data_IF_177304365616
#
_entry.id   IF_177304365616
#
_cell.length_a   1.000
_cell.length_b   1.000
_cell.length_c   1.000
_cell.angle_alpha   90.00
_cell.angle_beta   90.00
_cell.angle_gamma   90.00
#
_symmetry.space_group_name_H-M   'P 1'
#
loop_
_entity.id
_entity.type
_entity.pdbx_description
1 polymer ?
#
# COMPACT_ATOMS: atom_id res chain seq x y z
N UNK A 1 -47.22 11.63 28.52
CA UNK A 1 -47.51 11.56 26.80
C UNK A 1 -47.70 9.72 26.72
N UNK A 2 -48.94 8.89 27.11
CA UNK A 2 -49.09 7.35 26.89
C UNK A 2 -47.80 6.67 27.02
N UNK A 3 -48.45 5.26 27.72
CA UNK A 3 -48.10 4.33 28.30
C UNK A 3 -48.15 3.12 27.42
N UNK A 4 -47.24 2.21 26.98
CA UNK A 4 -47.41 1.17 26.85
C UNK A 4 -46.44 0.18 27.56
N UNK A 5 -47.76 -1.01 28.07
CA UNK A 5 -47.63 -1.83 28.88
C UNK A 5 -47.45 -3.40 27.66
N UNK A 6 -46.27 -4.33 27.91
CA UNK A 6 -46.12 -5.27 26.86
C UNK A 6 -45.57 -6.63 28.19
N UNK A 7 -46.32 -6.76 29.24
CA UNK A 7 -45.41 -8.24 29.69
C UNK A 7 -45.93 -9.45 28.88
N UNK A 8 -45.26 -10.33 29.28
CA UNK A 8 -45.10 -11.69 28.58
C UNK A 8 -43.93 -12.83 29.33
N UNK A 9 -44.86 -13.61 30.26
CA UNK A 9 -44.69 -15.02 30.63
C UNK A 9 -43.02 -14.94 31.65
N UNK A 10 -43.00 -14.85 32.82
CA UNK A 10 -42.23 -15.70 33.46
C UNK A 10 -42.56 -17.16 33.82
N UNK A 11 -41.10 -18.03 33.12
CA UNK A 11 -41.24 -19.65 33.36
C UNK A 11 -40.31 -19.55 34.16
N UNK A 12 -40.58 -20.35 35.79
CA UNK A 12 -39.49 -20.94 36.32
C UNK A 12 -38.47 -21.97 35.94
N UNK A 13 -37.90 -21.57 35.20
CA UNK A 13 -36.90 -23.76 34.73
C UNK A 13 -36.21 -24.08 36.22
N UNK A 14 -36.44 -24.74 36.41
CA UNK A 14 -35.75 -25.36 37.77
C UNK A 14 -34.39 -26.11 37.51
N UNK A 15 -33.36 -26.01 38.26
CA UNK A 15 -32.31 -26.70 37.82
C UNK A 15 -32.47 -28.07 38.02
N UNK A 16 -32.00 -28.85 37.50
CA UNK A 16 -32.16 -30.24 37.42
C UNK A 16 -30.89 -30.95 37.23
N UNK A 17 -30.01 -30.80 38.48
CA UNK A 17 -28.91 -32.24 38.20
C UNK A 17 -29.28 -33.70 37.94
N UNK A 18 -28.23 -34.25 37.05
CA UNK A 18 -28.68 -35.75 36.98
C UNK A 18 -26.98 -35.78 35.69
N UNK A 19 -26.20 -36.91 36.67
CA UNK A 19 -26.25 -37.64 37.31
C UNK A 19 -26.21 -38.66 36.01
N UNK A 20 -25.22 -39.41 36.40
CA UNK A 20 -24.46 -40.38 35.72
C UNK A 20 -25.56 -41.92 34.96
N UNK A 21 -25.77 -42.14 34.02
CA UNK A 21 -26.25 -43.20 33.83
C UNK A 21 -25.41 -43.91 32.25
N UNK A 22 -24.59 -45.19 32.99
CA UNK A 22 -24.08 -45.69 31.96
C UNK A 22 -25.21 -46.83 30.68
N UNK A 23 -25.11 -46.82 29.78
CA UNK A 23 -25.95 -47.79 29.01
C UNK A 23 -24.88 -48.15 27.55
N UNK A 24 -24.37 -49.79 27.72
CA UNK A 24 -24.07 -50.32 26.43
C UNK A 24 -25.34 -50.74 25.61
N UNK A 25 -25.72 -50.62 24.13
CA UNK A 25 -24.35 -51.50 22.99
C UNK A 25 -24.83 -51.23 21.99
N UNK A 26 -24.33 -50.96 20.83
CA UNK A 26 -25.22 -50.94 18.99
C UNK A 26 -24.01 -50.73 18.76
N UNK A 27 -23.04 -51.67 18.10
CA UNK A 27 -22.01 -51.89 16.54
C UNK A 27 -22.90 -51.71 15.62
N UNK A 28 -22.42 -50.69 14.77
CA UNK A 28 -22.34 -50.01 13.40
C UNK A 28 -21.28 -49.92 13.07
N UNK A 29 -20.54 -51.17 12.27
CA UNK A 29 -19.19 -50.32 11.83
C UNK A 29 -19.65 -49.87 10.74
N UNK A 30 -19.20 -48.33 10.72
CA UNK A 30 -18.64 -47.56 9.65
C UNK A 30 -16.94 -47.33 9.51
N UNK A 31 -16.83 -47.68 8.67
CA UNK A 31 -15.54 -47.46 8.20
C UNK A 31 -14.59 -45.85 8.19
N UNK A 32 -14.25 -45.12 9.34
CA UNK A 32 -13.73 -44.40 9.32
C UNK A 32 -11.90 -44.26 8.96
N UNK A 33 -12.20 -43.99 7.98
CA UNK A 33 -10.57 -43.45 6.71
C UNK A 33 -10.39 -42.21 7.94
N UNK A 34 -9.47 -42.30 9.12
CA UNK A 34 -8.90 -41.28 9.69
C UNK A 34 -8.33 -40.35 8.78
N UNK A 35 -9.89 -39.44 8.10
CA UNK A 35 -9.26 -37.80 7.61
C UNK A 35 -8.45 -37.35 9.20
N UNK A 36 -7.12 -36.93 8.81
CA UNK A 36 -6.39 -36.06 9.32
C UNK A 36 -7.33 -35.21 9.76
N UNK A 37 -7.63 -34.93 10.97
CA UNK A 37 -7.43 -33.15 11.49
C UNK A 37 -6.44 -32.44 11.21
N UNK A 38 -6.89 -31.96 10.22
CA UNK A 38 -5.95 -30.86 9.25
C UNK A 38 -6.44 -29.51 10.15
N UNK A 39 -5.94 -29.81 11.61
CA UNK A 39 -6.47 -28.11 12.21
C UNK A 39 -4.95 -27.48 11.92
N UNK A 40 -5.43 -26.31 12.16
CA UNK A 40 -4.38 -24.79 12.36
C UNK A 40 -2.72 -25.87 12.89
N UNK A 41 -2.97 -25.96 13.98
CA UNK A 41 -2.01 -27.10 14.89
C UNK A 41 -1.04 -27.92 14.45
N UNK A 42 -1.73 -28.84 13.79
CA UNK A 42 -1.00 -29.44 12.95
C UNK A 42 -0.58 -29.14 11.45
N UNK A 43 -0.93 -28.21 10.71
CA UNK A 43 -0.66 -27.31 9.48
C UNK A 43 0.64 -26.66 9.85
N UNK A 44 0.69 -25.66 11.27
CA UNK A 44 1.43 -25.11 11.87
C UNK A 44 3.20 -25.66 12.39
N UNK A 45 3.04 -26.85 12.63
CA UNK A 45 4.09 -27.75 13.45
C UNK A 45 4.10 -28.88 12.17
N UNK A 46 3.70 -28.76 11.26
CA UNK A 46 3.85 -30.16 9.86
C UNK A 46 5.74 -29.39 9.94
N UNK A 47 6.51 -31.16 9.71
CA UNK A 47 7.91 -31.28 10.07
C UNK A 47 8.54 -30.24 8.28
N UNK A 48 7.36 -31.09 6.99
CA UNK A 48 7.27 -30.47 6.08
C UNK A 48 7.68 -29.25 5.87
N UNK A 49 6.86 -28.15 6.59
CA UNK A 49 6.92 -27.29 6.16
C UNK A 49 8.31 -26.08 6.92
N UNK A 50 8.45 -27.08 8.32
CA UNK A 50 9.68 -26.81 8.87
C UNK A 50 11.22 -26.56 7.72
N UNK A 51 10.81 -28.27 7.01
CA UNK A 51 12.26 -28.56 6.34
C UNK A 51 12.01 -27.78 4.80
N UNK A 52 10.84 -27.33 4.36
CA UNK A 52 10.85 -26.29 3.20
C UNK A 52 10.94 -24.64 3.67
N UNK A 53 10.83 -24.48 5.05
CA UNK A 53 11.47 -23.09 5.19
C UNK A 53 12.86 -23.09 5.29
N UNK A 54 13.62 -24.23 6.26
CA UNK A 54 15.16 -24.25 6.17
C UNK A 54 15.96 -24.90 4.84
N UNK A 55 15.36 -25.59 4.34
CA UNK A 55 16.05 -25.61 2.92
C UNK A 55 15.75 -24.74 2.04
N UNK A 56 15.07 -23.80 1.78
CA UNK A 56 14.65 -22.53 1.21
C UNK A 56 15.59 -21.43 1.43
N UNK A 57 16.36 -21.94 2.44
CA UNK A 57 16.52 -20.30 3.39
C UNK A 57 18.52 -20.70 3.58
N UNK A 58 18.63 -21.91 3.27
CA UNK A 58 20.38 -22.30 2.74
C UNK A 58 21.49 -21.90 2.37
N UNK A 59 21.32 -21.58 1.01
CA UNK A 59 21.68 -20.89 0.04
C UNK A 59 21.90 -19.37 0.30
N UNK A 60 20.74 -19.08 1.60
CA UNK A 60 21.16 -17.08 1.67
C UNK A 60 22.26 -17.22 3.27
N UNK A 61 21.79 -18.62 3.74
CA UNK A 61 22.28 -18.80 5.04
C UNK A 61 24.01 -19.53 5.01
N UNK A 62 24.39 -20.14 4.17
CA UNK A 62 25.64 -20.21 3.20
C UNK A 62 26.43 -19.34 2.97
N UNK A 63 25.87 -18.25 2.09
CA UNK A 63 26.56 -16.77 1.84
C UNK A 63 26.60 -16.02 2.78
N UNK A 64 25.90 -16.06 3.55
CA UNK A 64 26.25 -15.17 5.15
C UNK A 64 27.43 -15.54 5.97
N UNK A 65 27.49 -16.91 6.12
CA UNK A 65 28.16 -17.64 6.62
C UNK A 65 29.50 -17.76 6.25
N UNK A 66 29.96 -17.23 5.00
CA UNK A 66 31.31 -17.61 4.23
C UNK A 66 31.87 -16.10 4.57
N UNK A 67 31.29 -15.15 5.28
CA UNK A 67 31.96 -13.67 5.11
C UNK A 67 31.68 -13.15 6.82
N UNK A 68 32.81 -12.66 6.80
CA UNK A 68 33.29 -11.84 8.26
C UNK A 68 33.45 -10.53 7.96
N UNK A 69 33.62 -10.17 7.28
CA UNK A 69 33.99 -8.35 6.73
C UNK A 69 33.26 -7.77 6.26
N UNK A 70 33.46 -6.31 5.67
CA UNK A 70 32.06 -5.37 5.43
C UNK A 70 32.22 -5.15 4.25
N UNK A 71 30.77 -5.23 3.79
CA UNK A 71 29.55 -5.20 2.45
C UNK A 71 30.85 -4.44 1.47
N UNK A 72 31.26 -4.62 0.10
CA UNK A 72 31.50 -3.82 -1.24
C UNK A 72 29.90 -3.81 -1.68
N UNK A 73 29.72 -3.23 -2.34
CA UNK A 73 28.44 -2.66 -2.76
C UNK A 73 28.45 -3.20 -4.33
N UNK A 74 29.12 -4.13 -4.70
CA UNK A 74 28.82 -5.80 -5.46
C UNK A 74 28.28 -6.69 -4.62
N UNK A 75 29.13 -6.73 -3.33
CA UNK A 75 28.27 -7.75 -2.85
C UNK A 75 27.37 -7.73 -2.18
N UNK A 76 26.63 -6.69 -1.77
CA UNK A 76 25.57 -6.24 -1.50
C UNK A 76 24.55 -6.47 -2.73
N UNK A 77 24.58 -6.41 -3.78
CA UNK A 77 23.79 -6.71 -5.13
C UNK A 77 23.53 -8.51 -4.98
N UNK A 78 24.66 -8.65 -4.69
CA UNK A 78 24.79 -10.62 -4.79
C UNK A 78 24.16 -10.89 -3.33
N UNK A 79 23.99 -10.24 -1.96
CA UNK A 79 22.83 -10.68 -1.12
C UNK A 79 21.58 -10.39 -1.25
N UNK A 80 21.33 -9.83 -1.75
CA UNK A 80 20.28 -9.38 -2.40
C UNK A 80 19.58 -10.37 -3.48
N UNK A 81 20.15 -10.43 -4.18
CA UNK A 81 20.03 -11.47 -5.50
C UNK A 81 20.05 -12.35 -4.61
N UNK A 82 20.97 -13.98 -4.06
CA UNK A 82 20.21 -14.71 -2.93
C UNK A 82 19.00 -14.41 -2.18
N UNK A 83 19.17 -13.70 -1.79
CA UNK A 83 17.50 -13.34 -1.07
C UNK A 83 16.65 -13.45 -1.51
N UNK A 84 16.43 -12.76 -3.15
CA UNK A 84 15.52 -13.13 -3.34
C UNK A 84 15.02 -14.22 -4.30
N UNK A 85 16.61 -15.10 -4.79
CA UNK A 85 16.26 -16.40 -5.56
C UNK A 85 15.39 -17.38 -3.99
N UNK A 86 16.32 -17.32 -2.77
CA UNK A 86 15.85 -17.75 -1.38
C UNK A 86 14.08 -17.39 -1.29
N UNK A 87 14.14 -16.23 -1.50
CA UNK A 87 12.55 -15.81 -1.20
C UNK A 87 11.34 -16.40 -2.38
N UNK A 88 11.92 -16.31 -3.28
CA UNK A 88 11.48 -17.02 -4.39
C UNK A 88 11.07 -18.75 -4.65
N UNK A 89 12.15 -19.68 -3.97
CA UNK A 89 11.98 -20.74 -3.79
C UNK A 89 11.27 -21.12 -2.34
N UNK A 90 11.16 -20.14 -1.20
CA UNK A 90 10.51 -20.56 0.30
C UNK A 90 8.74 -20.28 -0.86
N UNK A 91 8.46 -19.37 -1.74
CA UNK A 91 7.62 -19.05 -2.28
C UNK A 91 6.66 -20.42 -3.16
N UNK A 92 7.49 -20.87 -4.09
CA UNK A 92 7.39 -22.09 -4.63
C UNK A 92 7.35 -23.13 -3.81
N UNK A 93 7.97 -23.96 -2.64
CA UNK A 93 7.47 -24.46 -1.67
C UNK A 93 6.66 -24.53 -0.54
N UNK A 94 6.36 -23.30 -0.26
CA UNK A 94 4.90 -22.76 0.58
C UNK A 94 3.58 -23.15 -0.31
N UNK A 95 3.85 -22.64 -1.97
CA UNK A 95 2.38 -23.16 -2.45
C UNK A 95 1.93 -24.64 -2.81
N UNK A 96 3.07 -25.39 -2.58
CA UNK A 96 2.77 -26.99 -2.24
C UNK A 96 1.73 -26.82 -0.96
N UNK A 97 1.70 -26.32 -0.31
CA UNK A 97 1.23 -26.34 1.17
C UNK A 97 0.04 -25.81 0.57
N UNK A 98 -0.31 -24.57 0.32
CA UNK A 98 -1.19 -23.87 -0.44
C UNK A 98 -1.92 -24.42 -1.64
N UNK A 99 -3.34 -25.88 -1.61
CA UNK A 99 -3.93 -26.08 -2.58
C UNK A 99 -4.62 -24.95 -3.39
N UNK A 100 -4.06 -24.31 -4.43
CA UNK A 100 -4.77 -23.10 -4.91
C UNK A 100 -5.90 -24.12 -5.90
N UNK A 101 -7.18 -23.86 -5.95
CA UNK A 101 -8.27 -23.87 -6.33
C UNK A 101 -7.87 -23.81 -8.09
N UNK A 102 -8.29 -24.46 -8.65
CA UNK A 102 -7.25 -24.38 -10.28
C UNK A 102 -7.43 -23.43 -11.13
N UNK A 103 -7.81 -22.33 -10.59
CA UNK A 103 -7.61 -20.84 -11.80
C UNK A 103 -7.36 -19.64 -11.08
N UNK A 104 -6.06 -19.16 -11.36
CA UNK A 104 -5.42 -18.34 -11.34
C UNK A 104 -4.12 -18.57 -11.68
N UNK A 105 -3.92 -18.70 -13.29
CA UNK A 105 -2.45 -18.81 -13.57
C UNK A 105 -2.30 -17.56 -13.77
N UNK A 106 -0.85 -16.67 -13.58
CA UNK A 106 -0.24 -15.16 -13.60
C UNK A 106 -0.12 -14.26 -12.21
N UNK A 107 -0.01 -15.19 -11.30
CA UNK A 107 0.48 -13.44 -10.56
C UNK A 107 1.71 -13.72 -10.78
N UNK A 108 2.36 -12.56 -10.87
CA UNK A 108 4.40 -12.95 -10.76
C UNK A 108 4.34 -12.40 -9.21
N UNK A 109 5.39 -13.27 -9.50
CA UNK A 109 6.04 -13.77 -7.88
C UNK A 109 6.67 -12.26 -7.30
N UNK A 110 6.27 -11.00 -7.60
CA UNK A 110 6.84 -9.88 -7.10
C UNK A 110 5.94 -9.26 -6.00
N UNK A 111 4.89 -9.38 -5.73
CA UNK A 111 3.84 -9.33 -4.66
C UNK A 111 3.96 -9.27 -2.97
N UNK A 112 4.46 -8.85 -2.11
CA UNK A 112 4.46 -9.27 -0.72
C UNK A 112 2.90 -9.42 -0.57
N UNK A 113 1.96 -8.59 -0.85
CA UNK A 113 0.50 -8.94 -1.04
C UNK A 113 -0.04 -10.41 -0.92
N UNK A 114 1.10 -11.19 -2.26
CA UNK A 114 0.09 -12.40 -2.21
C UNK A 114 0.63 -13.54 -0.76
N UNK A 115 1.71 -13.69 -0.20
CA UNK A 115 1.94 -14.42 0.97
C UNK A 115 1.03 -13.78 1.71
N UNK A 116 0.72 -12.81 2.54
CA UNK A 116 -0.23 -12.32 3.63
C UNK A 116 -2.00 -13.03 3.14
N UNK A 117 -2.11 -12.51 1.61
CA UNK A 117 -3.60 -12.71 1.24
C UNK A 117 -3.47 -14.44 1.10
N UNK A 118 -2.62 -14.84 0.72
CA UNK A 118 -2.65 -16.85 1.19
C UNK A 118 -2.78 -17.33 2.14
N UNK A 119 -2.51 -17.04 2.92
CA UNK A 119 -2.03 -17.29 4.38
C UNK A 119 -3.43 -16.55 5.22
N UNK A 120 -3.65 -15.80 4.82
CA UNK A 120 -4.83 -14.75 5.29
C UNK A 120 -6.21 -16.09 4.84
N UNK A 121 -6.80 -15.82 3.48
CA UNK A 121 -7.49 -17.36 3.04
C UNK A 121 -7.23 -18.30 3.51
N UNK A 122 -6.10 -19.39 3.46
CA UNK A 122 -6.22 -20.22 4.22
C UNK A 122 -6.78 -20.67 5.72
N UNK A 123 -5.82 -19.31 6.55
CA UNK A 123 -6.55 -19.39 7.92
C UNK A 123 -7.75 -18.85 8.29
N UNK A 124 -8.68 -18.70 7.37
CA UNK A 124 -9.96 -18.24 7.06
C UNK A 124 -10.51 -19.76 7.15
N UNK A 125 -10.08 -19.85 6.08
CA UNK A 125 -10.45 -21.54 5.32
C UNK A 125 -10.68 -22.86 6.55
N UNK A 126 -9.21 -22.90 7.03
CA UNK A 126 -8.81 -23.78 7.95
C UNK A 126 -9.68 -23.73 9.58
N UNK A 127 -9.84 -21.89 9.64
CA UNK A 127 -10.94 -21.71 10.77
C UNK A 127 -12.12 -21.77 10.36
N UNK A 128 -12.87 -21.78 9.07
CA UNK A 128 -14.00 -22.64 8.70
C UNK A 128 -14.27 -24.02 8.99
N UNK A 129 -13.33 -24.70 8.81
CA UNK A 129 -13.48 -26.41 9.07
C UNK A 129 -13.47 -26.69 10.26
N UNK A 130 -12.35 -25.58 11.40
CA UNK A 130 -12.56 -26.35 12.96
C UNK A 130 -13.99 -25.96 13.37
N UNK A 131 -14.36 -27.60 14.34
CA UNK A 131 -15.54 -27.77 14.45
C UNK A 131 -16.00 -27.01 15.54
N UNK A 132 -17.21 -26.54 15.82
CA UNK A 132 -17.78 -25.10 16.71
C UNK A 132 -17.54 -25.45 18.09
N UNK A 133 -17.40 -26.93 18.50
CA UNK A 133 -16.78 -26.67 20.03
C UNK A 133 -15.26 -26.39 20.15
N UNK A 134 -14.18 -26.11 19.17
CA UNK A 134 -12.84 -25.55 19.40
C UNK A 134 -13.13 -24.06 19.36
N UNK A 135 -14.13 -23.51 18.82
CA UNK A 135 -14.49 -22.07 18.96
C UNK A 135 -14.70 -21.18 20.28
N UNK A 136 -13.84 -22.31 21.39
CA UNK A 136 -13.89 -21.88 22.41
C UNK A 136 -14.14 -19.99 22.69
N UNK A 137 -14.98 -19.60 23.02
CA UNK A 137 -15.21 -18.55 23.74
C UNK A 137 -14.88 -17.24 23.00
N UNK A 138 -15.27 -17.21 21.89
CA UNK A 138 -15.60 -15.92 21.16
C UNK A 138 -17.01 -15.39 21.30
N UNK A 139 -17.65 -15.13 22.48
CA UNK A 139 -18.83 -14.37 23.08
C UNK A 139 -18.41 -13.23 22.49
N UNK A 140 -19.64 -12.49 22.01
CA UNK A 140 -19.57 -10.99 21.32
C UNK A 140 -19.56 -10.28 22.17
N UNK A 141 -18.78 -8.95 22.16
CA UNK A 141 -18.88 -8.14 23.59
C UNK A 141 -20.38 -7.64 23.55
N UNK A 142 -21.25 -7.36 22.86
CA UNK A 142 -22.52 -7.12 23.35
C UNK A 142 -23.12 -8.91 23.91
N UNK A 143 -22.69 -10.02 24.05
CA UNK A 143 -23.20 -10.82 24.64
C UNK A 143 -22.72 -11.23 26.16
N UNK A 144 -21.53 -10.79 26.30
CA UNK A 144 -20.90 -10.43 27.47
C UNK A 144 -21.60 -9.01 28.11
N UNK A 145 -22.03 -8.16 27.29
CA UNK A 145 -22.47 -7.30 27.80
C UNK A 145 -24.18 -7.33 28.36
N UNK A 146 -24.55 -8.09 27.79
CA UNK A 146 -26.00 -8.55 28.36
C UNK A 146 -25.94 -9.21 29.20
N UNK A 147 -25.11 -10.26 29.64
CA UNK A 147 -24.78 -11.22 30.57
C UNK A 147 -24.48 -10.47 31.47
N UNK A 148 -23.61 -9.68 31.69
CA UNK A 148 -23.27 -8.60 33.03
C UNK A 148 -24.12 -7.65 33.24
N UNK A 149 -25.20 -6.95 32.27
CA UNK A 149 -26.09 -6.42 32.70
C UNK A 149 -27.38 -7.10 33.30
N UNK A 150 -27.41 -8.60 33.01
CA UNK A 150 -28.18 -9.20 33.76
C UNK A 150 -27.60 -9.46 35.16
N UNK A 151 -26.49 -9.82 35.03
CA UNK A 151 -25.60 -10.15 36.32
C UNK A 151 -25.92 -9.44 37.76
N UNK A 152 -25.58 -7.47 36.90
CA UNK A 152 -25.86 -6.34 38.13
C UNK A 152 -27.38 -6.82 38.41
N UNK A 153 -28.45 -6.64 37.39
CA UNK A 153 -29.81 -7.04 37.35
C UNK A 153 -29.88 -7.86 38.99
N UNK A 154 -29.99 -8.80 38.75
CA UNK A 154 -30.02 -9.78 39.58
C UNK A 154 -29.34 -9.71 41.45
N UNK A 155 -28.15 -9.42 40.89
CA UNK A 155 -27.21 -9.13 41.81
C UNK A 155 -28.39 -7.85 42.54
N UNK A 156 -28.97 -6.75 42.19
CA UNK A 156 -29.57 -5.43 42.65
C UNK A 156 -30.79 -6.41 43.09
N UNK A 157 -31.78 -7.05 42.68
CA UNK A 157 -32.56 -7.37 42.89
C UNK A 157 -32.53 -8.34 44.33
N UNK A 158 -31.77 -8.88 44.53
CA UNK A 158 -31.21 -9.67 45.24
C UNK A 158 -30.46 -9.28 46.87
N UNK A 159 -30.20 -7.93 46.91
CA UNK A 159 -29.67 -7.19 47.83
C UNK A 159 -30.94 -6.49 48.64
N UNK A 160 -32.19 -6.28 47.15
CA UNK A 160 -33.04 -5.24 47.93
C UNK A 160 -33.89 -6.13 48.76
N UNK A 161 -33.53 -7.42 48.09
CA UNK A 161 -35.03 -8.21 48.88
C UNK A 161 -33.88 -8.87 50.00
N UNK A 162 -32.68 -9.02 50.81
CA UNK A 162 -31.86 -9.13 51.35
C UNK A 162 -32.57 -7.72 52.53
N UNK A 163 -32.11 -6.68 52.04
CA UNK A 163 -32.45 -5.54 52.41
C UNK A 163 -33.84 -5.04 53.11
N UNK A 164 -34.60 -5.54 52.86
CA UNK A 164 -36.32 -5.99 53.20
C UNK A 164 -36.44 -6.66 54.02
N UNK A 165 -36.01 -8.07 54.25
CA UNK A 165 -36.11 -8.84 55.31
C UNK A 165 -35.21 -8.39 56.60
N UNK A 166 -34.37 -7.83 56.22
CA UNK A 166 -33.00 -6.78 56.99
C UNK A 166 -34.06 -6.01 58.49
N UNK A 167 -34.52 -5.06 57.58
CA UNK A 167 -35.52 -4.14 57.86
C UNK A 167 -36.59 -4.60 58.37
N UNK A 168 -37.42 -5.99 58.12
CA UNK A 168 -38.51 -6.75 58.94
C UNK A 168 -38.24 -7.37 59.78
N UNK A 169 -37.06 -7.67 60.11
CA UNK A 169 -36.25 -8.57 60.98
C UNK A 169 -35.79 -7.83 62.29
N UNK A 170 -35.44 -6.25 61.87
CA UNK A 170 -35.51 -5.74 62.38
C UNK A 170 -36.84 -4.49 63.55
N UNK A 171 -37.57 -4.66 62.75
CA UNK A 171 -38.81 -4.51 63.33
C UNK A 171 -39.73 -5.60 64.12
N UNK A 172 -39.19 -6.66 64.24
CA UNK A 172 -40.04 -7.72 64.83
C UNK A 172 -39.23 -7.81 66.27
N UNK A 173 -37.80 -7.87 65.51
CA UNK A 173 -37.11 -7.63 67.22
C UNK A 173 -37.24 -6.57 68.21
N UNK A 174 -37.43 -5.31 67.85
CA UNK A 174 -37.95 -3.99 68.12
C UNK A 174 -39.23 -4.60 69.19
N UNK A 175 -40.35 -4.88 68.11
CA UNK A 175 -41.74 -5.42 68.51
C UNK A 175 -41.69 -6.42 69.99
N UNK A 176 -40.63 -7.39 69.63
CA UNK A 176 -40.50 -8.55 71.10
C UNK A 176 -39.78 -7.76 71.93
N UNK A 177 -38.73 -7.15 71.82
CA UNK A 177 -37.40 -6.08 73.24
C UNK A 177 -39.30 -5.05 73.44
N UNK A 178 -40.19 -4.60 73.35
CA UNK A 178 -41.06 -4.06 73.99
C UNK A 178 -41.95 -5.31 74.68
N UNK A 179 -42.75 -6.35 74.06
CA UNK A 179 -42.91 -7.68 74.67
C UNK A 179 -42.64 -8.19 75.91
N UNK A 180 -40.89 -8.36 75.94
CA UNK A 180 -40.11 -8.39 77.02
C UNK A 180 -40.02 -7.21 78.30
N UNK A 181 -39.69 -5.95 77.71
CA UNK A 181 -39.83 -5.42 78.84
C UNK A 181 -41.40 -5.08 79.43
N UNK A 182 -42.28 -4.96 78.58
CA UNK A 182 -43.64 -5.70 79.71
C UNK A 182 -43.65 -6.45 80.39
N UNK A 183 -43.20 -7.52 79.86
CA UNK A 183 -43.07 -9.06 81.41
C UNK A 183 -41.81 -8.77 82.32
N UNK A 184 -41.00 -8.40 82.16
CA UNK A 184 -40.16 -8.12 82.81
C UNK A 184 -40.40 -6.90 84.84
N UNK A 185 -41.48 -6.50 83.85
CA UNK A 185 -41.90 -5.44 84.51
C UNK A 185 -43.18 -6.03 85.51
N UNK A 186 -43.60 -6.96 85.39
CA UNK A 186 -44.51 -7.78 85.95
C UNK A 186 -43.76 -8.84 86.67
N UNK A 187 -43.17 -9.37 86.42
CA UNK A 187 -41.94 -10.43 87.23
C UNK A 187 -41.02 -9.76 88.91
N UNK A 188 -41.02 -8.57 89.10
CA UNK A 188 -40.17 -8.17 90.09
C UNK A 188 -40.79 -8.12 91.45
N UNK A 189 -42.02 -8.97 91.84
CA UNK A 189 -42.50 -8.38 92.83
C UNK A 189 -42.79 -9.88 93.99
N UNK A 190 -41.94 -10.75 94.22
CA UNK A 190 -42.22 -11.61 95.59
C UNK A 190 -40.56 -12.45 95.43
N UNK A 191 -39.91 -11.80 96.93
CA UNK A 191 -39.51 -12.92 97.84
C UNK A 191 -38.83 -12.31 99.19
N UNK A 192 -39.34 -12.50 100.28
CA UNK A 192 -38.88 -11.58 101.07
C UNK A 192 -38.57 -12.84 102.62
N UNK A 193 -37.16 -12.13 102.85
CA UNK A 193 -37.13 -12.78 104.86
C UNK A 193 -36.96 -13.98 105.13
N UNK A 194 -35.82 -14.52 105.76
CA UNK A 194 -35.36 -14.77 107.08
C UNK A 194 -33.92 -15.44 107.50
N UNK A 195 -33.31 -15.46 108.50
CA UNK A 195 -33.38 -14.90 109.89
C UNK A 195 -31.81 -15.05 110.38
N UNK A 196 -31.66 -13.89 111.26
CA UNK A 196 -30.46 -13.93 112.03
C UNK A 196 -29.87 -14.93 113.23
N UNK A 197 -28.65 -15.00 113.35
CA UNK A 197 -27.76 -15.44 114.31
C UNK A 197 -27.85 -16.89 114.97
N UNK A 198 -26.19 -16.97 115.53
CA UNK A 198 -26.41 -18.29 116.55
C UNK A 198 -24.84 -18.87 116.48
N UNK A 199 -24.26 -17.31 117.38
CA UNK A 199 -22.83 -17.96 118.25
C UNK A 199 -22.65 -19.09 118.60
N UNK A 200 -22.02 -20.55 118.63
CA UNK A 200 -21.24 -21.29 119.63
C UNK A 200 -20.20 -21.56 118.94
N UNK A 201 -19.15 -21.46 119.73
CA UNK A 201 -17.87 -22.08 119.12
C UNK A 201 -17.88 -23.63 118.97
N UNK A 202 -17.88 -24.12 118.02
CA UNK A 202 -17.64 -25.75 117.83
C UNK A 202 -16.77 -25.69 116.74
N UNK A 203 -15.53 -26.03 117.09
CA UNK A 203 -14.55 -26.55 116.06
C UNK A 203 -15.61 -27.49 114.78
N UNK A 204 -14.75 -27.00 113.44
CA UNK A 204 -15.21 -27.62 112.73
C UNK A 204 -15.19 -28.93 112.37
N UNK A 205 -16.07 -29.78 112.24
CA UNK A 205 -15.83 -31.46 112.13
C UNK A 205 -14.84 -31.68 110.82
N UNK A 206 -13.58 -32.13 111.24
CA UNK A 206 -12.44 -32.37 110.27
C UNK A 206 -12.73 -32.47 108.93
N UNK A 207 -13.76 -33.56 108.70
CA UNK A 207 -14.65 -34.03 107.22
C UNK A 207 -15.27 -32.54 106.31
N UNK A 208 -15.61 -31.43 107.43
CA UNK A 208 -15.74 -30.25 106.96
C UNK A 208 -14.59 -29.45 106.40
N UNK A 209 -13.93 -29.74 107.29
CA UNK A 209 -12.25 -28.85 107.12
C UNK A 209 -11.35 -29.50 105.66
N UNK A 210 -11.61 -30.78 105.31
CA UNK A 210 -10.94 -31.76 104.45
C UNK A 210 -11.65 -31.39 103.11
N UNK A 211 -12.92 -31.16 103.19
CA UNK A 211 -14.08 -30.65 101.80
C UNK A 211 -13.92 -29.07 101.83
N UNK A 212 -13.29 -28.31 102.63
CA UNK A 212 -13.07 -26.67 102.15
C UNK A 212 -11.68 -26.93 101.34
N UNK A 213 -10.64 -27.59 101.74
CA UNK A 213 -9.03 -27.60 101.36
C UNK A 213 -9.28 -28.30 99.89
N UNK A 214 -10.42 -29.65 100.33
CA UNK A 214 -10.59 -29.88 98.47
C UNK A 214 -11.37 -28.95 97.30
N UNK A 215 -12.42 -28.74 97.71
CA UNK A 215 -12.73 -27.47 97.09
C UNK A 215 -11.69 -26.17 96.55
N UNK A 216 -11.34 -26.01 97.63
CA UNK A 216 -9.86 -24.57 97.14
C UNK A 216 -9.04 -25.70 96.33
N UNK A 217 -8.57 -26.91 96.24
CA UNK A 217 -7.36 -26.84 95.54
C UNK A 217 -8.24 -27.21 94.24
N UNK A 218 -9.65 -27.33 93.68
CA UNK A 218 -10.30 -27.46 92.96
C UNK A 218 -10.91 -26.64 91.93
N UNK A 219 -10.48 -25.39 93.03
CA UNK A 219 -10.76 -24.12 92.42
C UNK A 219 -9.45 -23.51 91.89
N UNK A 220 -8.59 -23.87 92.99
CA UNK A 220 -6.89 -23.40 92.59
C UNK A 220 -6.87 -24.06 90.75
N UNK A 221 -6.86 -25.55 90.81
CA UNK A 221 -7.03 -26.07 89.15
C UNK A 221 -8.06 -25.27 88.18
N UNK A 222 -9.09 -24.56 89.34
CA UNK A 222 -9.92 -23.99 87.77
C UNK A 222 -9.70 -23.18 87.67
N UNK A 223 -8.81 -22.18 88.66
CA UNK A 223 -7.98 -20.92 88.46
C UNK A 223 -6.93 -21.12 87.26
N UNK A 224 -6.17 -21.95 87.51
CA UNK A 224 -4.85 -22.00 86.51
C UNK A 224 -5.11 -22.61 85.50
N UNK A 225 -6.37 -23.58 85.11
CA UNK A 225 -6.74 -23.56 83.89
C UNK A 225 -7.51 -22.31 82.86
N UNK A 226 -8.23 -21.63 83.81
CA UNK A 226 -8.45 -20.44 83.16
C UNK A 226 -7.30 -19.61 82.69
N UNK A 227 -6.46 -19.09 83.52
CA UNK A 227 -4.63 -18.29 82.95
C UNK A 227 -4.57 -19.08 81.95
N UNK A 228 -4.57 -20.57 81.48
CA UNK A 228 -3.88 -21.17 80.85
C UNK A 228 -4.96 -20.79 79.30
N UNK A 229 -5.77 -20.83 79.20
CA UNK A 229 -6.47 -20.41 78.57
C UNK A 229 -6.96 -18.96 78.08
N UNK A 230 -6.71 -17.78 79.16
CA UNK A 230 -6.64 -16.20 78.51
C UNK A 230 -5.54 -16.05 78.43
N UNK A 231 -4.22 -16.75 78.65
CA UNK A 231 -2.63 -16.98 77.60
C UNK A 231 -2.88 -17.83 76.45
N UNK A 232 -3.62 -18.18 76.24
CA UNK A 232 -4.02 -18.74 74.16
C UNK A 232 -5.00 -17.96 73.92
N UNK A 233 -5.72 -17.42 74.52
CA UNK A 233 -6.48 -16.38 73.89
C UNK A 233 -5.59 -15.35 73.33
N UNK A 234 -4.88 -14.87 74.57
CA UNK A 234 -3.69 -13.35 74.33
C UNK A 234 -3.28 -13.63 72.83
N UNK A 235 -2.80 -14.86 73.12
CA UNK A 235 -1.52 -15.18 71.67
C UNK A 235 -2.52 -15.15 70.47
N UNK A 236 -3.64 -15.88 70.77
CA UNK A 236 -4.68 -15.90 69.30
C UNK A 236 -5.40 -14.52 68.81
N UNK A 237 -5.22 -13.56 69.87
CA UNK A 237 -5.55 -12.21 69.46
C UNK A 237 -4.26 -11.58 68.85
N UNK A 238 -2.99 -11.77 69.21
CA UNK A 238 -2.38 -11.13 68.58
C UNK A 238 -1.71 -11.58 67.56
N UNK A 239 -1.76 -12.81 67.60
CA UNK A 239 -1.69 -13.47 66.00
C UNK A 239 -2.76 -13.29 64.78
N UNK A 240 -3.53 -12.96 65.25
CA UNK A 240 -5.14 -12.26 64.35
C UNK A 240 -4.79 -10.84 64.08
N UNK A 241 -4.50 -10.09 65.08
CA UNK A 241 -3.70 -8.25 64.82
C UNK A 241 -2.50 -9.04 64.10
N UNK A 242 -1.70 -9.48 63.81
CA UNK A 242 -0.30 -9.30 63.09
C UNK A 242 -0.82 -9.75 61.59
N UNK A 243 -1.70 -11.04 61.63
CA UNK A 243 -2.08 -11.45 60.12
C UNK A 243 -3.20 -10.09 59.74
N UNK A 244 -4.10 -9.64 60.48
CA UNK A 244 -4.88 -8.54 60.13
C UNK A 244 -3.96 -7.22 59.49
N UNK A 245 -2.70 -7.25 59.69
CA UNK A 245 -1.58 -5.51 60.06
C UNK A 245 -1.32 -6.10 58.55
N UNK A 246 -0.14 -7.55 58.62
CA UNK A 246 0.01 -7.79 57.51
C UNK A 246 -1.15 -7.71 55.96
N UNK A 247 -2.50 -8.51 56.12
CA UNK A 247 -3.27 -8.44 54.87
C UNK A 247 -3.62 -6.69 54.88
N UNK A 248 -3.64 -5.59 55.75
CA UNK A 248 -3.65 -4.31 55.42
C UNK A 248 -2.40 -3.98 54.73
N UNK A 249 -1.32 -3.95 55.02
CA UNK A 249 0.11 -3.64 53.98
C UNK A 249 0.21 -4.33 52.87
N UNK A 250 -0.06 -5.49 52.76
CA UNK A 250 -0.29 -6.33 51.41
C UNK A 250 -1.44 -5.91 50.56
N UNK A 251 -2.37 -5.18 51.25
CA UNK A 251 -3.33 -4.52 50.57
C UNK A 251 -2.99 -3.08 49.87
N UNK A 252 -2.20 -2.28 50.84
CA UNK A 252 -2.26 -1.34 50.59
C UNK A 252 -1.10 -1.07 49.34
N UNK A 253 0.20 -2.20 49.53
CA UNK A 253 1.30 -2.16 48.60
C UNK A 253 1.18 -2.39 47.08
N UNK A 254 -0.40 -3.69 46.84
CA UNK A 254 -1.08 -4.12 45.79
C UNK A 254 -1.84 -2.50 44.97
N UNK A 255 -2.81 -1.91 46.05
CA UNK A 255 -3.17 -0.64 45.67
C UNK A 255 -2.05 0.42 45.10
N UNK A 256 -0.94 0.33 45.41
CA UNK A 256 -0.04 1.61 45.23
C UNK A 256 0.56 0.94 44.00
N UNK A 257 0.86 -0.38 43.99
CA UNK A 257 1.09 -1.41 42.13
C UNK A 257 0.22 -0.90 41.30
N UNK A 258 -0.89 -1.22 41.89
CA UNK A 258 -2.36 -0.61 40.97
C UNK A 258 -2.64 0.54 40.12
N UNK A 259 -2.05 1.42 41.08
CA UNK A 259 -1.82 2.56 40.99
C UNK A 259 -0.57 3.03 39.84
N UNK A 260 0.48 2.79 40.13
CA UNK A 260 1.77 2.72 39.22
C UNK A 260 1.50 2.34 37.61
N UNK A 261 1.45 0.95 37.67
CA UNK A 261 1.23 0.16 36.57
C UNK A 261 -0.03 0.92 35.60
N UNK A 262 -1.52 1.57 36.73
CA UNK A 262 -2.14 2.65 35.84
C UNK A 262 -1.60 3.92 34.98
N UNK A 263 -0.79 4.51 35.78
CA UNK A 263 0.39 5.85 35.61
C UNK A 263 0.89 5.22 34.47
N UNK A 264 1.82 4.20 34.17
CA UNK A 264 2.59 3.42 33.02
C UNK A 264 1.57 3.18 32.19
N UNK A 265 0.79 2.74 32.36
CA UNK A 265 -0.86 2.68 30.87
C UNK A 265 -0.81 4.11 30.33
N UNK A 266 -1.22 4.57 31.14
CA UNK A 266 -2.10 6.05 30.61
C UNK A 266 -0.71 6.67 29.72
N UNK A 267 0.79 6.84 30.33
CA UNK A 267 1.91 7.23 29.42
C UNK A 267 1.86 6.45 28.36
N UNK A 268 1.85 5.41 28.09
CA UNK A 268 2.04 4.39 27.17
C UNK A 268 1.02 5.00 25.97
N UNK A 269 -0.59 4.84 26.19
CA UNK A 269 -1.66 5.64 25.81
C UNK A 269 -1.46 6.51 25.31
N UNK A 270 -0.61 7.79 26.28
CA UNK A 270 -0.36 9.29 25.27
C UNK A 270 0.33 9.02 24.82
N UNK A 271 2.07 8.47 24.21
CA UNK A 271 2.49 7.96 23.54
C UNK A 271 2.03 7.60 22.40
N UNK A 272 1.32 6.66 22.28
CA UNK A 272 0.80 6.38 20.78
C UNK A 272 -0.14 6.94 20.00
N UNK A 273 -0.57 7.99 21.06
CA UNK A 273 -1.96 9.13 20.57
C UNK A 273 -1.17 10.13 19.80
N UNK A 274 0.08 10.24 20.33
CA UNK A 274 1.67 11.07 19.61
C UNK A 274 2.16 10.55 18.58
N UNK A 275 2.44 9.23 18.50
CA UNK A 275 2.85 8.29 17.17
C UNK A 275 1.24 8.66 16.20
N UNK A 276 0.46 8.47 16.70
CA UNK A 276 -0.65 7.93 15.61
C UNK A 276 -0.59 9.96 14.95
N UNK A 277 -0.66 10.79 15.21
CA UNK A 277 -1.04 12.13 14.98
C UNK A 277 0.39 12.00 14.12
N UNK A 278 1.75 11.94 14.64
CA UNK A 278 3.02 12.21 13.33
C UNK A 278 2.60 11.28 12.56
N UNK A 279 2.59 10.19 12.66
CA UNK A 279 2.21 8.76 11.24
C UNK A 279 1.02 9.72 10.51
N UNK A 280 -0.09 10.25 11.19
CA UNK A 280 -0.89 10.89 9.85
C UNK A 280 -0.42 12.04 9.22
N UNK A 281 0.96 13.08 10.00
CA UNK A 281 1.47 13.40 9.22
C UNK A 281 1.89 13.85 8.57
N UNK A 282 3.03 12.62 8.21
CA UNK A 282 3.87 11.67 7.51
C UNK A 282 2.93 11.36 5.94
N UNK A 283 2.08 10.37 6.71
CA UNK A 283 1.01 10.15 5.69
C UNK A 283 0.73 11.09 4.80
N UNK A 284 0.64 12.46 5.10
CA UNK A 284 0.06 13.16 4.31
C UNK A 284 1.10 13.59 3.71
N UNK A 285 2.01 14.09 4.06
CA UNK A 285 3.48 14.42 3.15
C UNK A 285 3.64 13.17 2.12
N UNK A 286 3.41 12.11 2.56
CA UNK A 286 3.67 11.19 1.26
C UNK A 286 2.88 11.14 0.34
N UNK A 287 1.82 11.97 0.86
CA UNK A 287 0.62 12.16 -0.08
C UNK A 287 0.39 13.02 -1.56
N UNK A 288 1.65 14.29 -0.63
CA UNK A 288 1.41 15.24 -1.53
C UNK A 288 2.80 15.00 -2.33
N UNK A 289 4.14 14.17 -1.74
CA UNK A 289 4.96 14.35 -2.54
C UNK A 289 4.93 12.72 -3.86
N UNK A 290 3.90 12.35 -3.52
CA UNK A 290 3.45 11.30 -4.61
C UNK A 290 2.81 12.35 -5.84
N UNK A 291 1.72 12.67 -5.38
CA UNK A 291 1.01 13.92 -6.19
C UNK A 291 2.07 14.61 -7.26
N UNK A 292 2.91 14.99 -6.50
CA UNK A 292 4.20 15.96 -7.46
C UNK A 292 5.13 15.09 -7.83
N UNK A 293 5.26 13.85 -7.65
CA UNK A 293 6.08 12.85 -8.33
C UNK A 293 5.08 12.85 -9.82
N UNK A 294 3.69 12.10 -9.28
CA UNK A 294 2.92 11.75 -10.71
C UNK A 294 2.65 13.00 -11.33
N UNK A 295 2.91 14.43 -11.22
CA UNK A 295 2.40 15.56 -11.95
C UNK A 295 4.09 15.76 -12.61
N UNK A 296 4.86 15.58 -11.51
CA UNK A 296 6.24 16.07 -12.04
C UNK A 296 6.98 15.09 -13.77
N UNK A 297 6.01 13.63 -13.51
CA UNK A 297 6.15 12.43 -14.28
C UNK A 297 5.96 12.79 -15.71
N UNK A 298 4.08 13.45 -15.60
CA UNK A 298 3.44 13.28 -16.45
C UNK A 298 4.08 14.83 -17.56
N UNK A 299 4.65 15.36 -17.04
CA UNK A 299 5.09 17.31 -17.51
C UNK A 299 6.70 16.16 -17.94
N UNK A 300 7.87 15.13 -17.59
CA UNK A 300 8.63 14.97 -18.02
C UNK A 300 8.05 14.14 -19.29
N UNK A 301 7.01 13.58 -19.41
CA UNK A 301 6.70 12.51 -20.63
C UNK A 301 6.18 14.02 -21.84
N UNK A 302 5.72 14.64 -21.70
CA UNK A 302 5.08 15.74 -22.39
C UNK A 302 6.31 16.69 -22.86
N UNK A 303 7.34 16.70 -22.35
CA UNK A 303 8.56 17.35 -22.43
C UNK A 303 9.45 16.67 -23.57
N UNK A 304 9.22 15.00 -23.27
CA UNK A 304 10.20 14.00 -23.69
C UNK A 304 9.20 13.72 -25.20
N UNK A 305 8.38 13.73 -24.87
CA UNK A 305 7.14 13.95 -26.38
C UNK A 305 7.60 14.86 -26.94
N UNK A 306 7.40 16.32 -27.05
CA UNK A 306 7.98 17.23 -27.54
C UNK A 306 9.45 17.12 -28.07
N UNK A 307 10.57 17.38 -27.12
CA UNK A 307 11.76 16.67 -27.76
C UNK A 307 11.91 15.88 -29.22
N UNK A 308 10.98 14.38 -28.72
CA UNK A 308 10.91 13.40 -30.03
C UNK A 308 10.36 14.21 -30.91
N UNK A 309 9.33 14.87 -30.92
CA UNK A 309 8.68 15.27 -32.27
C UNK A 309 9.95 16.30 -33.04
N UNK A 310 10.70 17.39 -31.98
CA UNK A 310 11.46 17.88 -32.70
C UNK A 310 12.78 17.53 -33.45
N UNK A 311 12.97 16.45 -32.72
CA UNK A 311 14.32 15.75 -33.42
C UNK A 311 13.99 15.15 -34.36
N UNK A 312 12.78 14.47 -34.66
CA UNK A 312 12.08 13.78 -36.09
C UNK A 312 12.17 15.13 -36.81
N UNK A 313 11.22 16.44 -36.54
CA UNK A 313 11.46 17.31 -37.32
C UNK A 313 12.39 17.88 -38.11
N UNK A 314 13.35 17.98 -36.89
CA UNK A 314 15.00 18.03 -37.47
C UNK A 314 15.49 17.05 -38.81
N UNK A 315 15.32 15.79 -38.60
CA UNK A 315 15.98 14.56 -38.81
C UNK A 315 15.15 15.04 -40.36
N UNK A 316 13.69 15.23 -40.74
CA UNK A 316 12.99 15.46 -41.86
C UNK A 316 14.12 16.32 -42.35
N UNK A 317 13.96 17.51 -42.06
CA UNK A 317 14.77 19.00 -42.36
C UNK A 317 16.32 18.87 -43.19
N UNK A 318 16.92 17.77 -42.38
CA UNK A 318 18.13 17.63 -42.90
C UNK A 318 18.06 16.60 -44.04
N UNK A 319 17.48 15.36 -44.02
CA UNK A 319 16.82 14.82 -45.19
C UNK A 319 16.67 15.17 -46.66
N UNK A 320 15.19 16.77 -46.29
CA UNK A 320 14.89 17.28 -47.55
C UNK A 320 15.78 18.09 -47.80
N UNK A 321 16.75 18.70 -46.91
CA UNK A 321 17.76 19.18 -47.79
C UNK A 321 19.12 18.22 -48.48
N UNK A 322 19.07 17.44 -47.92
CA UNK A 322 20.42 16.15 -48.45
C UNK A 322 19.78 15.89 -49.70
N UNK A 323 18.27 15.74 -49.98
CA UNK A 323 17.83 15.32 -51.39
C UNK A 323 17.81 16.60 -52.49
N UNK A 324 17.36 17.39 -51.56
CA UNK A 324 17.95 18.95 -52.49
C UNK A 324 19.61 18.93 -52.81
N UNK A 325 19.82 18.86 -52.44
CA UNK A 325 21.41 18.91 -52.65
C UNK A 325 21.91 17.95 -53.41
N UNK A 326 21.60 16.91 -53.37
CA UNK A 326 21.51 15.77 -54.01
C UNK A 326 21.12 16.08 -55.70
N UNK A 327 20.08 16.69 -55.94
CA UNK A 327 19.40 16.72 -57.26
C UNK A 327 19.78 17.98 -57.75
N UNK A 328 20.73 19.38 -56.99
CA UNK A 328 21.32 19.96 -57.68
C UNK A 328 22.76 19.74 -57.87
N UNK A 329 23.37 18.76 -57.19
CA UNK A 329 24.41 18.29 -58.32
C UNK A 329 24.50 17.37 -59.49
N UNK A 330 23.34 16.47 -59.28
CA UNK A 330 22.93 15.96 -60.72
C UNK A 330 22.52 16.98 -61.86
N UNK A 331 22.10 17.71 -61.80
CA UNK A 331 21.93 18.99 -62.17
C UNK A 331 23.14 19.82 -62.62
N UNK A 332 23.54 19.74 -61.86
CA UNK A 332 25.02 20.81 -62.15
C UNK A 332 25.90 19.72 -63.20
N UNK A 333 26.29 18.54 -62.86
CA UNK A 333 26.78 17.83 -64.13
C UNK A 333 26.32 17.11 -64.82
N UNK A 334 25.00 17.59 -65.16
CA UNK A 334 23.92 17.08 -66.43
C UNK A 334 24.38 18.54 -67.03
N UNK A 335 24.64 20.00 -66.87
CA UNK A 335 24.85 20.86 -67.53
C UNK A 335 26.53 21.31 -67.81
N UNK A 336 27.58 20.43 -66.38
CA UNK A 336 28.76 20.19 -67.30
C UNK A 336 28.67 19.45 -68.58
N UNK A 337 28.07 18.49 -68.28
CA UNK A 337 28.57 17.67 -69.64
C UNK A 337 27.78 17.99 -70.93
N UNK A 338 26.74 18.81 -70.96
CA UNK A 338 25.86 19.52 -72.12
C UNK A 338 26.20 20.11 -72.75
N UNK A 339 27.69 20.91 -72.12
CA UNK A 339 28.20 21.87 -72.54
C UNK A 339 27.98 22.44 -74.18
N UNK A 340 27.96 21.82 -74.90
CA UNK A 340 28.04 21.57 -76.54
C UNK A 340 26.75 21.20 -77.62
N UNK A 341 25.62 20.59 -76.16
CA UNK A 341 24.17 20.28 -76.77
C UNK A 341 23.63 21.16 -76.25
N UNK A 342 23.43 22.14 -75.95
CA UNK A 342 22.69 23.49 -75.78
C UNK A 342 21.53 23.58 -76.61
N UNK A 343 21.85 23.66 -77.59
CA UNK A 343 21.03 24.14 -78.71
C UNK A 343 19.95 23.66 -79.23
N UNK A 344 19.60 22.07 -78.78
CA UNK A 344 19.02 20.71 -79.88
C UNK A 344 18.07 20.84 -78.66
N UNK A 345 18.64 20.79 -77.39
CA UNK A 345 17.73 19.42 -76.24
C UNK A 345 16.57 20.66 -75.14
N UNK A 346 15.67 21.44 -75.58
CA UNK A 346 14.89 22.21 -74.66
C UNK A 346 14.37 21.98 -73.39
N UNK A 347 14.78 20.70 -72.91
CA UNK A 347 13.71 20.40 -71.55
C UNK A 347 14.20 19.68 -70.39
N UNK A 348 15.80 20.23 -70.19
CA UNK A 348 15.92 19.78 -68.60
C UNK A 348 15.78 21.02 -68.03
N UNK A 349 14.72 21.28 -67.15
CA UNK A 349 14.31 22.15 -66.89
C UNK A 349 15.12 21.89 -65.22
N UNK A 350 15.49 22.81 -64.59
CA UNK A 350 15.75 22.69 -62.83
C UNK A 350 14.64 22.56 -62.34
N UNK A 351 13.64 22.96 -62.79
CA UNK A 351 12.11 22.90 -62.31
C UNK A 351 11.68 21.20 -61.85
N UNK A 352 12.05 20.28 -63.02
CA UNK A 352 11.83 19.01 -63.52
C UNK A 352 12.36 18.49 -62.30
N UNK A 353 14.02 19.00 -61.88
CA UNK A 353 14.42 17.85 -60.70
C UNK A 353 14.10 18.55 -59.53
N UNK A 354 14.28 19.96 -59.19
CA UNK A 354 14.08 20.29 -57.81
C UNK A 354 12.45 19.88 -56.83
N UNK A 355 11.46 20.41 -58.28
CA UNK A 355 9.90 20.15 -57.22
C UNK A 355 9.85 18.52 -57.79
N UNK A 356 10.32 17.77 -58.08
CA UNK A 356 10.06 16.80 -57.84
C UNK A 356 9.61 16.14 -56.64
N UNK A 357 7.94 15.80 -56.44
CA UNK A 357 6.87 15.20 -55.32
C UNK A 357 7.74 14.40 -54.37
N UNK A 358 8.76 13.13 -55.62
CA UNK A 358 9.33 12.34 -54.51
C UNK A 358 10.05 13.00 -53.44
N UNK A 359 10.58 14.03 -53.21
CA UNK A 359 11.60 14.90 -52.54
C UNK A 359 10.60 15.22 -51.28
N UNK A 360 9.35 15.12 -51.32
CA UNK A 360 8.82 16.02 -50.32
C UNK A 360 8.39 14.52 -49.34
N UNK A 361 8.73 14.60 -47.72
CA UNK A 361 8.45 13.97 -47.07
C UNK A 361 6.46 13.99 -46.84
N UNK A 362 5.80 12.61 -47.43
CA UNK A 362 4.82 12.35 -47.32
C UNK A 362 3.64 12.51 -45.92
N UNK A 363 4.43 12.98 -45.05
CA UNK A 363 3.98 13.28 -43.69
C UNK A 363 3.39 14.54 -43.30
N UNK A 364 2.61 15.42 -44.48
CA UNK A 364 2.08 16.40 -44.54
C UNK A 364 1.39 17.13 -43.52
N UNK A 365 1.11 16.20 -42.51
CA UNK A 365 0.70 16.27 -40.99
C UNK A 365 1.89 16.68 -39.78
N UNK A 366 2.77 16.86 -40.27
CA UNK A 366 3.74 17.40 -39.07
C UNK A 366 4.99 18.13 -39.64
N UNK A 367 4.88 19.11 -40.77
CA UNK A 367 6.13 19.48 -41.47
C UNK A 367 5.86 21.00 -40.64
N UNK A 368 7.47 21.37 -39.84
CA UNK A 368 7.64 22.22 -39.15
C UNK A 368 7.37 23.76 -39.98
N UNK A 369 7.70 24.43 -39.26
CA UNK A 369 7.26 26.19 -39.66
C UNK A 369 9.01 26.24 -40.64
N UNK A 370 9.94 25.54 -40.28
CA UNK A 370 11.33 25.61 -40.51
C UNK A 370 11.49 24.77 -42.52
N UNK A 371 10.69 23.90 -42.70
CA UNK A 371 11.48 23.23 -43.41
C UNK A 371 10.33 23.68 -44.87
N UNK A 372 8.76 24.16 -44.18
CA UNK A 372 8.07 25.44 -44.95
C UNK A 372 8.59 26.04 -45.67
N UNK A 373 9.56 26.83 -44.57
CA UNK A 373 10.44 28.23 -45.16
C UNK A 373 11.33 27.57 -45.91
N UNK A 374 12.17 26.42 -45.97
CA UNK A 374 12.76 25.75 -47.14
C UNK A 374 12.30 25.82 -48.39
N UNK A 375 11.18 24.94 -48.12
CA UNK A 375 10.59 24.70 -49.39
C UNK A 375 10.01 25.88 -50.42
N UNK A 376 9.61 26.54 -49.66
CA UNK A 376 9.01 28.13 -50.32
C UNK A 376 10.38 28.72 -50.85
N UNK A 377 11.94 28.64 -49.72
CA UNK A 377 12.67 29.42 -50.54
C UNK A 377 13.40 28.61 -51.95
N UNK A 378 12.97 27.38 -51.81
CA UNK A 378 13.80 26.33 -53.20
C UNK A 378 12.57 26.55 -54.32
N UNK A 379 11.70 26.72 -54.01
CA UNK A 379 10.65 27.34 -55.15
C UNK A 379 10.48 28.52 -55.77
N UNK A 380 10.78 29.53 -54.86
CA UNK A 380 11.22 30.77 -55.40
C UNK A 380 12.71 31.10 -55.81
N UNK A 381 13.33 30.18 -55.50
CA UNK A 381 14.78 29.81 -56.88
C UNK A 381 14.61 29.87 -57.84
N UNK A 382 13.89 28.19 -58.08
CA UNK A 382 13.59 27.58 -58.90
C UNK A 382 13.08 29.01 -59.97
N UNK A 383 11.75 29.26 -59.48
CA UNK A 383 11.11 30.50 -60.48
C UNK A 383 12.16 31.66 -61.15
N UNK A 384 12.85 32.03 -60.12
CA UNK A 384 13.87 32.98 -60.63
C UNK A 384 14.81 32.52 -61.52
N UNK A 385 15.52 31.21 -61.57
CA UNK A 385 16.04 30.83 -62.47
C UNK A 385 15.43 30.36 -64.02
N UNK A 386 14.26 30.08 -63.54
CA UNK A 386 13.48 29.59 -64.99
C UNK A 386 13.34 30.66 -65.78
N UNK A 387 12.76 32.07 -64.63
CA UNK A 387 12.66 33.62 -65.14
C UNK A 387 14.15 33.97 -66.12
N UNK A 388 15.11 33.84 -65.32
CA UNK A 388 16.59 33.95 -66.22
C UNK A 388 17.06 32.89 -67.01
N UNK A 389 16.01 32.00 -67.23
CA UNK A 389 16.66 30.91 -68.78
C UNK A 389 16.03 31.23 -69.39
N UNK A 390 14.58 31.96 -69.50
CA UNK A 390 13.52 32.39 -70.51
C UNK A 390 14.15 33.87 -70.61
N UNK A 391 14.27 34.58 -70.25
CA UNK A 391 14.84 35.85 -70.74
C UNK A 391 15.92 35.97 -71.42
N UNK A 392 17.39 34.51 -71.13
CA UNK A 392 18.43 34.19 -72.01
C UNK A 392 18.28 33.52 -73.32
N UNK A 393 17.28 32.75 -73.09
CA UNK A 393 16.61 32.41 -74.68
C UNK A 393 16.25 33.65 -75.68
N UNK A 394 14.92 34.38 -75.22
CA UNK A 394 14.36 35.39 -75.57
C UNK A 394 15.37 36.53 -76.13
N UNK A 395 16.68 36.43 -75.19
CA UNK A 395 17.45 37.81 -76.33
C UNK A 395 18.57 36.61 -76.94
N UNK A 396 18.65 35.63 -76.92
CA UNK A 396 18.93 34.55 -78.13
C UNK A 396 18.29 34.18 -79.18
N UNK A 397 16.78 34.38 -79.26
CA UNK A 397 16.44 34.62 -80.56
C UNK A 397 16.43 35.81 -81.05
N UNK A 398 16.30 37.14 -80.64
CA UNK A 398 16.40 38.58 -80.57
C UNK A 398 18.12 38.65 -81.82
N UNK A 399 19.17 38.13 -81.22
CA UNK A 399 20.02 38.22 -81.93
C UNK A 399 20.77 37.56 -82.87
N UNK A 400 19.47 36.01 -82.65
CA UNK A 400 19.82 35.12 -84.55
C UNK A 400 18.96 36.34 -85.05
N UNK A 401 17.90 36.18 -84.36
CA UNK A 401 17.23 37.57 -85.69
C UNK A 401 17.65 38.36 -86.20
N UNK A 402 18.58 39.53 -85.47
CA UNK A 402 19.06 40.39 -85.98
C UNK A 402 20.07 40.07 -86.60
N UNK A 403 20.82 39.02 -86.74
CA UNK A 403 21.86 38.17 -87.54
C UNK A 403 21.24 37.88 -88.76
N UNK A 404 20.31 37.43 -88.91
CA UNK A 404 19.48 36.61 -90.00
C UNK A 404 19.12 38.38 -90.93
N UNK A 405 18.61 39.45 -90.41
CA UNK A 405 18.24 40.69 -91.02
C UNK A 405 19.94 41.72 -91.58
N UNK A 406 21.00 41.59 -90.80
CA UNK A 406 21.98 41.79 -91.10
C UNK A 406 22.75 41.20 -92.82
N UNK A 407 22.14 39.39 -92.26
CA UNK A 407 22.94 38.76 -93.29
C UNK A 407 21.49 38.73 -94.64
N UNK A 408 20.39 39.45 -94.60
CA UNK A 408 19.57 39.88 -95.81
C UNK A 408 20.09 41.32 -96.18
N UNK A 409 19.88 42.05 -95.36
CA UNK A 409 20.99 43.25 -95.93
C UNK A 409 22.21 43.62 -96.74
N UNK A 410 22.85 42.34 -95.93
CA UNK A 410 23.84 42.29 -96.51
C UNK A 410 24.06 41.51 -98.03
N UNK A 411 22.83 41.09 -98.51
CA UNK A 411 22.90 39.85 -99.33
C UNK A 411 21.96 41.38 -100.75
N UNK A 412 21.31 41.77 -100.06
CA UNK A 412 20.64 43.05 -100.86
C UNK A 412 21.51 44.45 -101.34
N UNK A 413 22.51 44.55 -100.19
CA UNK A 413 23.21 45.15 -100.77
C UNK A 413 24.55 44.85 -102.19
N UNK A 414 25.00 43.28 -101.64
CA UNK A 414 25.57 43.04 -102.73
C UNK A 414 24.60 42.42 -104.34
N UNK A 415 23.49 42.68 -104.12
CA UNK A 415 23.02 42.64 -105.24
C UNK A 415 22.80 43.50 -105.73
N UNK A 416 22.02 44.66 -104.87
CA UNK A 416 22.37 46.25 -105.75
C UNK A 416 24.00 46.32 -106.25
N UNK A 417 24.74 46.63 -105.99
CA UNK A 417 26.51 46.23 -105.85
C UNK A 417 26.02 45.91 -107.47
N UNK A 418 25.82 44.73 -107.34
CA UNK A 418 25.29 43.60 -108.53
C UNK A 418 24.81 44.38 -109.86
N UNK A 419 23.96 44.87 -109.19
CA UNK A 419 22.55 45.43 -110.42
C UNK A 419 23.48 46.85 -111.00
N UNK A 420 23.87 47.66 -110.44
CA UNK A 420 24.45 48.94 -110.56
C UNK A 420 26.00 48.69 -111.90
N UNK A 421 26.50 47.39 -111.04
CA UNK A 421 28.14 46.87 -112.56
C UNK A 421 27.48 46.25 -113.69
N UNK A 422 26.38 45.60 -113.69
CA UNK A 422 25.41 45.15 -114.44
C UNK A 422 25.14 46.35 -116.12
N UNK A 423 24.67 47.20 -115.07
CA UNK A 423 23.94 48.41 -115.43
C UNK A 423 25.01 49.44 -116.44
N UNK A 424 26.30 49.17 -115.57
CA UNK A 424 27.49 49.93 -116.33
C UNK A 424 27.74 48.91 -117.43
N UNK A 425 27.82 47.98 -117.27
CA UNK A 425 28.40 46.92 -118.50
C UNK A 425 27.03 47.51 -119.83
N UNK A 426 26.15 47.81 -119.33
CA UNK A 426 24.80 48.02 -120.74
C UNK A 426 24.93 49.01 -121.39
N UNK A 427 25.51 50.27 -120.52
CA UNK A 427 25.51 51.73 -120.85
C UNK A 427 26.91 51.96 -121.58
N UNK A 428 28.09 50.89 -121.68
CA UNK A 428 29.07 51.15 -121.74
C UNK A 428 30.56 50.21 -122.52
N UNK A 429 29.52 50.08 -124.16
CA UNK A 429 29.96 49.70 -124.85
C UNK A 429 30.15 50.98 -126.38
N UNK A 430 31.54 51.52 -125.55
CA UNK A 430 32.80 51.59 -126.67
C UNK A 430 33.76 51.86 -126.12
N UNK A 431 34.97 51.28 -125.99
CA UNK A 431 36.70 51.79 -126.20
C UNK A 431 37.12 51.72 -124.50
N UNK A 432 38.07 51.04 -124.33
CA UNK A 432 39.36 50.49 -124.55
C UNK A 432 40.35 51.75 -123.71
N UNK A 433 40.96 51.07 -122.75
CA UNK A 433 42.49 51.39 -122.99
C UNK A 433 42.69 50.87 -121.02
N UNK A 434 43.56 49.28 -121.21
CA UNK A 434 44.30 49.03 -120.28
C UNK A 434 45.26 50.28 -119.09
N UNK A 435 44.92 50.02 -117.96
CA UNK A 435 45.96 49.96 -116.89
C UNK A 435 46.01 49.02 -116.00
N UNK A 436 46.65 47.84 -115.33
CA UNK A 436 46.85 47.17 -114.45
C UNK A 436 46.49 47.93 -112.72
N UNK A 437 45.86 46.47 -112.21
CA UNK A 437 47.05 46.68 -110.83
C UNK A 437 46.06 45.10 -110.08
N UNK A 438 47.10 44.34 -110.05
CA UNK A 438 46.52 43.39 -109.23
C UNK A 438 45.95 43.70 -107.89
N UNK A 439 45.09 43.29 -107.55
CA UNK A 439 45.15 42.99 -105.96
C UNK A 439 43.49 41.61 -105.88
N UNK A 440 44.06 40.08 -105.23
CA UNK A 440 43.22 39.51 -105.19
C UNK A 440 42.40 39.93 -103.64
N UNK A 441 41.11 40.28 -104.08
CA UNK A 441 39.65 40.54 -103.12
C UNK A 441 39.41 39.41 -103.40
N UNK A 442 39.55 38.17 -101.74
CA UNK A 442 39.52 37.29 -101.22
C UNK A 442 38.74 37.21 -100.48
N UNK A 443 37.38 36.55 -100.54
CA UNK A 443 35.85 36.88 -99.79
C UNK A 443 35.97 36.34 -98.52
N UNK A 444 35.99 36.52 -97.63
CA UNK A 444 35.56 35.91 -96.12
C UNK A 444 34.00 36.48 -95.79
#
# INVERSE_FOLDING_TARGET
>A
LSVSVGGLSSRPNRFSGAGSKKKEDGSVATNSSSEPQTGLKSWLNSPALLEAVVTSMIELQEFLHQKKEPFSPGEAQAVVSAARSSFSRFMDRLSQFFPSSAHSAHTSSRDRSSLLHKLEKQLCQVLSYTPVQLKGNLISSQDLMCGLQNHILDLTQRLHTAEKERRHILTELNELKLQIGDENNSAEGNTDKHSEKGKKSKYVPMSKFEQVCVELSNALRREQRAQELLQEQSSHLIELTTRLDQCASDGMQKQNSMIQLQEDLTEVQNELRHKEQAMMQVSKQIGQFKYEQDSLQSNLNDAEKALRTAARDKEALVQYIKNVESALDVAKRQFTILRESWVVSGDVSLSRLLLNTDLIPQEIGNTGPELIAIQKLIGNFVDIQQQAVNKVRSLQEEIVSHRDHIDTLKKELNNAVHREFIEQIEDGAVTFLDLGSTEMFVPL
#
